data_IF_495269783946
#
_entry.id   IF_495269783946
#
_cell.length_a   1.000
_cell.length_b   1.000
_cell.length_c   1.000
_cell.angle_alpha   90.00
_cell.angle_beta   90.00
_cell.angle_gamma   90.00
#
_symmetry.space_group_name_H-M   'P 1'
#
loop_
_entity.id
_entity.type
_entity.pdbx_description
1 polymer ?
#
# COMPACT_ATOMS: atom_id res chain seq x y z
N UNK A 1 15.84 2.04 25.20
CA UNK A 1 15.75 2.86 26.45
C UNK A 1 14.71 3.55 26.44
N UNK A 2 13.28 3.73 26.25
CA UNK A 2 12.04 4.37 26.28
C UNK A 2 12.02 5.32 27.16
N UNK A 3 11.98 6.65 27.32
CA UNK A 3 12.02 7.58 28.53
C UNK A 3 10.45 7.56 28.41
N UNK A 4 9.31 7.22 30.54
CA UNK A 4 8.48 7.53 30.56
C UNK A 4 7.45 8.58 30.16
N UNK A 5 6.03 8.74 29.63
CA UNK A 5 5.34 10.08 29.63
C UNK A 5 4.40 9.81 30.60
N UNK A 6 3.87 10.71 30.97
CA UNK A 6 2.93 10.87 32.70
C UNK A 6 1.67 10.95 31.89
N UNK A 7 0.62 10.11 32.78
CA UNK A 7 -0.67 10.39 32.84
C UNK A 7 -1.15 11.88 33.23
N UNK A 8 -2.69 11.57 32.21
CA UNK A 8 -3.90 12.75 32.20
C UNK A 8 -4.63 11.67 31.78
N UNK A 9 -5.94 11.72 32.79
CA UNK A 9 -7.21 10.83 32.95
C UNK A 9 -8.50 11.77 31.38
N UNK A 10 -9.34 10.92 31.28
CA UNK A 10 -10.03 11.00 29.85
C UNK A 10 -11.42 12.64 29.97
N UNK A 11 -11.73 12.97 28.57
CA UNK A 11 -12.76 13.87 28.29
C UNK A 11 -13.70 12.85 27.00
N UNK A 12 -15.09 12.25 27.85
CA UNK A 12 -16.05 11.97 27.04
C UNK A 12 -16.33 12.69 26.28
N UNK A 13 -16.40 12.10 24.84
CA UNK A 13 -17.05 13.00 23.64
C UNK A 13 -18.62 12.13 23.02
N UNK A 14 -19.25 12.12 22.98
CA UNK A 14 -20.57 11.01 22.34
C UNK A 14 -20.59 11.58 20.89
N UNK A 15 -20.57 10.91 19.54
CA UNK A 15 -21.41 11.90 18.56
C UNK A 15 -22.61 11.42 18.61
N UNK A 16 -23.29 12.19 18.02
CA UNK A 16 -24.53 11.79 18.01
C UNK A 16 -24.94 11.31 16.25
N UNK A 17 -25.63 10.73 15.94
CA UNK A 17 -26.28 10.69 14.40
C UNK A 17 -27.07 11.89 14.47
N UNK A 18 -26.86 13.07 13.75
CA UNK A 18 -27.72 13.34 12.89
C UNK A 18 -28.36 12.71 11.48
N UNK A 19 -29.40 12.14 11.86
CA UNK A 19 -30.36 11.89 10.53
C UNK A 19 -30.60 12.90 9.66
N UNK A 20 -30.23 13.36 8.40
CA UNK A 20 -30.98 14.00 7.69
C UNK A 20 -32.14 13.32 6.97
N UNK A 21 -33.78 13.82 7.08
CA UNK A 21 -34.98 13.39 6.63
C UNK A 21 -35.02 14.22 5.09
N UNK A 22 -35.28 13.53 4.11
CA UNK A 22 -35.75 14.23 3.13
C UNK A 22 -37.19 15.04 3.39
N UNK A 23 -37.42 15.71 2.61
CA UNK A 23 -38.93 16.65 2.18
C UNK A 23 -38.36 17.20 0.77
N UNK A 24 -39.69 16.68 0.26
CA UNK A 24 -39.83 16.93 -1.30
C UNK A 24 -40.27 18.19 -1.96
N UNK A 25 -40.29 18.52 -3.10
CA UNK A 25 -40.86 19.65 -3.73
C UNK A 25 -40.75 19.74 -5.43
N UNK A 26 -42.12 19.68 -5.98
CA UNK A 26 -42.36 19.18 -7.11
C UNK A 26 -41.86 20.24 -8.31
N UNK A 27 -42.46 19.53 -9.54
CA UNK A 27 -42.33 20.78 -10.80
C UNK A 27 -42.05 20.12 -12.26
N UNK A 28 -43.07 19.55 -12.79
CA UNK A 28 -43.26 19.39 -14.15
C UNK A 28 -42.59 20.07 -15.45
N UNK A 29 -42.35 19.88 -16.11
CA UNK A 29 -42.72 20.39 -17.74
C UNK A 29 -42.01 19.60 -18.77
N UNK A 30 -43.02 18.80 -19.99
CA UNK A 30 -42.93 17.90 -20.78
C UNK A 30 -41.96 18.63 -21.96
N UNK A 31 -41.45 17.87 -23.10
CA UNK A 31 -40.68 18.16 -24.48
C UNK A 31 -39.97 16.94 -24.59
N UNK A 32 -40.76 16.73 -25.69
CA UNK A 32 -40.08 15.53 -26.68
C UNK A 32 -39.67 16.29 -28.12
N UNK A 33 -38.58 15.84 -27.98
CA UNK A 33 -37.55 16.47 -29.57
C UNK A 33 -37.06 15.11 -29.93
N UNK A 34 -37.01 14.46 -31.06
CA UNK A 34 -36.32 13.94 -31.79
C UNK A 34 -35.19 14.19 -32.55
N UNK A 35 -34.50 13.39 -33.57
CA UNK A 35 -33.25 14.18 -34.31
C UNK A 35 -31.80 14.36 -34.15
N UNK A 36 -30.88 13.90 -34.63
CA UNK A 36 -30.48 13.54 -35.40
C UNK A 36 -28.89 14.02 -35.78
N UNK A 37 -28.03 13.07 -36.38
CA UNK A 37 -26.78 13.49 -37.00
C UNK A 37 -25.55 14.21 -35.31
N UNK A 38 -24.76 14.00 -35.89
CA UNK A 38 -23.69 14.05 -36.74
C UNK A 38 -22.19 13.43 -36.46
N UNK A 39 -21.10 12.20 -37.08
CA UNK A 39 -20.00 12.45 -37.31
C UNK A 39 -19.53 13.42 -36.56
N UNK A 40 -18.41 13.06 -36.11
CA UNK A 40 -17.17 13.97 -34.82
C UNK A 40 -15.83 13.82 -35.24
N UNK A 41 -14.77 13.90 -36.23
CA UNK A 41 -13.76 14.18 -36.62
C UNK A 41 -12.74 13.92 -35.37
N UNK A 42 -11.62 12.98 -35.36
CA UNK A 42 -10.77 12.98 -34.80
C UNK A 42 -9.68 14.27 -34.26
N UNK A 43 -10.03 14.74 -33.61
CA UNK A 43 -9.11 16.07 -32.70
C UNK A 43 -8.11 15.90 -32.58
N UNK A 44 -7.16 16.40 -33.42
CA UNK A 44 -5.95 16.82 -33.59
C UNK A 44 -5.12 16.98 -32.04
N UNK A 45 -4.13 16.55 -31.66
CA UNK A 45 -3.44 16.43 -30.08
C UNK A 45 -3.08 18.28 -29.94
N UNK A 46 -3.85 18.44 -28.77
CA UNK A 46 -3.55 20.44 -28.49
C UNK A 46 -1.81 20.03 -28.05
N UNK A 47 -1.39 21.05 -28.41
CA UNK A 47 0.10 20.93 -27.83
C UNK A 47 0.34 21.44 -26.39
N UNK A 48 -0.44 21.00 -25.14
CA UNK A 48 0.14 21.22 -24.11
C UNK A 48 1.06 21.37 -23.71
N UNK A 49 2.01 23.15 -23.28
CA UNK A 49 3.10 22.78 -22.59
C UNK A 49 3.29 21.82 -22.06
N UNK A 50 4.67 20.76 -22.32
CA UNK A 50 5.61 19.60 -21.38
C UNK A 50 5.71 20.99 -20.44
N UNK A 51 4.97 20.30 -19.53
CA UNK A 51 5.61 20.81 -17.92
C UNK A 51 6.91 20.36 -17.96
N UNK A 52 7.98 21.63 -16.93
CA UNK A 52 9.04 21.87 -16.84
C UNK A 52 9.90 20.61 -15.91
N UNK A 53 9.44 19.11 -16.44
CA UNK A 53 10.10 17.85 -15.24
C UNK A 53 10.18 16.84 -16.51
N UNK A 54 10.43 16.97 -17.38
CA UNK A 54 10.81 16.22 -18.61
C UNK A 54 12.76 15.65 -18.41
N UNK A 55 12.71 15.37 -17.63
CA UNK A 55 13.71 14.69 -17.45
C UNK A 55 13.88 13.30 -17.87
N UNK A 56 12.58 13.05 -18.32
CA UNK A 56 12.72 11.34 -18.53
C UNK A 56 12.29 11.62 -20.06
N UNK A 57 12.12 10.14 -20.32
CA UNK A 57 11.71 10.44 -21.96
C UNK A 57 10.51 9.53 -22.26
N UNK A 58 9.67 9.95 -23.64
CA UNK A 58 8.41 9.44 -23.76
C UNK A 58 8.28 8.03 -23.55
N UNK A 59 7.37 7.53 -22.69
CA UNK A 59 6.80 6.24 -22.41
C UNK A 59 6.20 5.30 -23.58
N UNK A 60 5.30 3.82 -23.05
CA UNK A 60 5.38 3.12 -24.19
C UNK A 60 3.93 3.31 -24.41
N UNK A 61 2.93 4.45 -23.86
CA UNK A 61 1.31 4.96 -24.46
C UNK A 61 1.89 6.18 -25.22
N UNK A 62 1.30 6.67 -25.99
CA UNK A 62 0.88 7.98 -26.64
C UNK A 62 0.46 9.35 -25.24
N UNK A 63 1.82 9.84 -25.10
CA UNK A 63 1.29 10.83 -24.16
C UNK A 63 2.02 10.67 -22.71
N UNK A 64 2.20 9.72 -22.76
CA UNK A 64 2.94 8.83 -21.31
C UNK A 64 4.77 9.45 -21.26
N UNK A 65 5.15 9.51 -20.01
CA UNK A 65 6.39 9.94 -19.58
C UNK A 65 6.77 8.87 -18.68
N UNK A 66 7.88 8.56 -19.00
CA UNK A 66 8.98 7.63 -17.55
C UNK A 66 9.72 8.30 -16.77
N UNK A 67 9.57 8.05 -15.63
CA UNK A 67 10.87 8.78 -14.65
C UNK A 67 12.61 8.39 -15.20
N UNK A 68 12.76 9.40 -14.37
CA UNK A 68 14.25 8.80 -14.33
C UNK A 68 14.85 7.59 -13.31
N UNK A 69 15.16 6.67 -13.60
CA UNK A 69 15.83 5.27 -12.21
C UNK A 69 15.00 4.06 -13.47
N UNK A 70 13.89 4.55 -14.21
CA UNK A 70 13.52 3.36 -15.33
C UNK A 70 14.50 2.22 -16.11
N UNK A 71 15.78 2.49 -15.75
CA UNK A 71 16.47 1.46 -15.98
C UNK A 71 16.26 0.13 -16.13
N UNK A 72 15.87 0.01 -14.79
CA UNK A 72 15.71 -1.35 -13.89
C UNK A 72 13.99 -2.16 -14.64
N UNK A 73 13.64 -1.34 -15.14
CA UNK A 73 12.09 -2.00 -15.84
C UNK A 73 12.58 -2.88 -16.91
N UNK A 74 13.29 -3.76 -17.19
CA UNK A 74 14.30 -4.25 -17.99
C UNK A 74 13.45 -5.64 -18.93
N UNK A 75 12.21 -5.32 -18.71
CA UNK A 75 11.10 -6.34 -19.50
C UNK A 75 10.56 -5.94 -20.75
N UNK A 76 10.38 -6.77 -21.67
CA UNK A 76 8.75 -6.18 -22.30
C UNK A 76 8.22 -6.29 -22.21
N UNK A 77 7.19 -5.45 -21.26
CA UNK A 77 6.00 -5.84 -20.78
C UNK A 77 4.81 -4.91 -21.94
N UNK A 78 3.75 -5.75 -22.18
CA UNK A 78 2.57 -5.01 -22.34
C UNK A 78 1.80 -4.22 -22.04
N UNK A 79 1.74 -2.76 -22.25
CA UNK A 79 1.46 -1.39 -21.67
C UNK A 79 -0.11 -2.01 -22.33
N UNK A 80 -1.43 -1.81 -21.21
CA UNK A 80 -2.31 -1.68 -21.69
C UNK A 80 -2.76 -0.30 -21.63
N UNK A 81 -2.36 0.28 -23.01
CA UNK A 81 -2.73 1.98 -22.97
C UNK A 81 -4.50 2.44 -22.93
N UNK A 82 -5.08 1.69 -23.44
CA UNK A 82 -6.38 1.75 -22.97
C UNK A 82 -7.19 2.10 -21.87
N UNK A 83 -5.88 1.94 -20.74
CA UNK A 83 -6.88 2.66 -19.15
C UNK A 83 -6.02 4.35 -18.86
N UNK A 84 -5.30 4.62 -20.14
CA UNK A 84 -4.60 6.05 -19.64
C UNK A 84 -5.51 7.10 -19.60
N UNK A 85 -5.27 7.22 -18.08
CA UNK A 85 -5.63 8.82 -17.66
C UNK A 85 -5.38 9.85 -18.54
N UNK A 86 -5.66 11.41 -18.30
CA UNK A 86 -4.71 12.23 -19.14
C UNK A 86 -3.31 11.99 -18.53
N UNK A 87 -2.11 12.16 -19.45
CA UNK A 87 -1.10 11.81 -18.74
C UNK A 87 -0.32 11.03 -18.13
N UNK A 88 -0.81 10.06 -18.47
CA UNK A 88 -0.21 8.31 -17.20
C UNK A 88 1.30 8.78 -16.91
N UNK A 89 2.39 8.66 -16.28
CA UNK A 89 3.76 8.05 -15.79
C UNK A 89 3.51 6.50 -16.48
N UNK A 90 4.43 5.80 -17.21
CA UNK A 90 4.79 4.84 -17.17
C UNK A 90 5.85 4.22 -16.32
N UNK A 91 5.60 3.67 -15.20
CA UNK A 91 6.69 2.70 -14.83
C UNK A 91 6.56 1.58 -14.83
N UNK A 92 7.44 1.17 -15.36
CA UNK A 92 7.86 -0.54 -15.74
C UNK A 92 6.50 -0.93 -16.08
N UNK A 93 5.68 -0.28 -17.07
CA UNK A 93 4.70 -0.95 -17.85
C UNK A 93 3.10 -0.89 -16.97
N UNK A 94 3.24 0.24 -15.89
CA UNK A 94 2.08 0.25 -15.05
C UNK A 94 1.79 1.90 -15.19
N UNK A 95 0.83 2.28 -16.05
CA UNK A 95 0.62 3.26 -16.12
C UNK A 95 0.26 4.12 -14.89
N UNK A 96 0.49 4.83 -14.05
CA UNK A 96 0.52 5.74 -13.11
C UNK A 96 -0.08 7.10 -13.06
N UNK A 97 -1.02 7.52 -12.51
CA UNK A 97 -1.70 8.65 -12.76
C UNK A 97 -0.18 9.49 -12.48
N UNK A 98 -0.39 11.28 -13.40
CA UNK A 98 0.75 12.10 -13.03
C UNK A 98 0.44 12.51 -11.45
N UNK A 99 1.84 12.43 -11.00
CA UNK A 99 2.21 13.43 -9.30
C UNK A 99 1.93 14.86 -9.87
N UNK A 100 1.57 15.25 -8.31
CA UNK A 100 1.74 16.87 -8.07
C UNK A 100 0.97 17.41 -9.03
N UNK A 101 -0.69 17.46 -9.44
CA UNK A 101 -1.13 18.49 -10.54
C UNK A 101 -1.39 19.51 -9.94
N UNK A 102 -1.03 19.65 -8.36
CA UNK A 102 -1.57 20.78 -7.89
C UNK A 102 -0.26 21.81 -7.65
N UNK A 103 -0.32 23.38 -7.90
CA UNK A 103 0.40 24.26 -7.41
C UNK A 103 1.36 24.09 -5.92
N UNK A 104 2.60 24.25 -6.22
CA UNK A 104 3.64 24.39 -4.76
C UNK A 104 4.20 23.12 -4.18
N UNK A 105 4.55 23.51 -3.17
CA UNK A 105 5.70 22.42 -2.84
C UNK A 105 5.28 21.10 -2.26
N UNK A 106 3.76 21.28 -2.08
CA UNK A 106 3.15 19.70 -1.57
C UNK A 106 2.95 19.14 -2.79
N UNK A 107 3.32 18.92 -3.84
CA UNK A 107 3.16 17.89 -5.15
C UNK A 107 4.56 17.39 -4.87
N UNK A 108 5.58 18.08 -3.99
CA UNK A 108 7.10 17.07 -4.05
C UNK A 108 6.54 15.75 -3.14
N UNK A 109 7.67 14.49 -3.39
CA UNK A 109 8.09 13.89 -2.21
C UNK A 109 8.63 14.22 -1.00
N UNK A 110 7.86 14.17 0.21
CA UNK A 110 8.44 14.44 1.18
C UNK A 110 8.52 13.27 2.15
N UNK A 111 9.62 12.95 3.57
CA UNK A 111 9.45 12.58 4.45
C UNK A 111 8.66 12.52 5.30
N UNK A 112 7.41 11.68 6.00
CA UNK A 112 6.53 12.33 7.14
C UNK A 112 8.23 12.56 8.03
N UNK A 113 7.15 13.50 9.29
CA UNK A 113 7.95 13.61 10.36
C UNK A 113 7.62 13.47 11.94
N UNK A 114 6.18 13.10 11.87
CA UNK A 114 5.59 13.51 12.83
C UNK A 114 4.28 11.97 13.26
N UNK A 115 4.77 11.01 12.34
CA UNK A 115 4.17 9.64 12.48
C UNK A 115 4.78 9.40 13.76
N UNK A 116 4.24 7.91 14.53
CA UNK A 116 4.83 7.39 15.45
C UNK A 116 5.99 6.20 15.06
N UNK A 117 5.71 5.60 13.70
CA UNK A 117 6.34 5.29 13.08
C UNK A 117 7.02 5.10 11.71
N UNK A 118 8.05 5.17 11.31
CA UNK A 118 8.57 5.45 10.07
C UNK A 118 8.43 7.23 9.51
N UNK A 119 8.97 7.39 10.82
CA UNK A 119 9.25 9.38 10.63
C UNK A 119 10.88 9.77 10.49
N UNK A 120 10.95 10.97 9.88
CA UNK A 120 12.07 11.40 10.10
C UNK A 120 11.82 13.17 10.41
N UNK A 121 12.08 13.37 11.57
CA UNK A 121 11.59 14.27 12.82
C UNK A 121 12.48 15.27 12.07
N UNK A 122 13.56 14.81 11.09
CA UNK A 122 14.66 16.38 10.98
C UNK A 122 13.83 17.05 9.44
N UNK A 123 12.70 16.26 8.55
CA UNK A 123 12.34 16.70 7.76
C UNK A 123 13.31 16.44 6.18
N UNK A 124 14.43 15.24 6.12
CA UNK A 124 15.19 15.70 5.14
C UNK A 124 14.82 15.55 3.60
N UNK A 125 15.44 15.79 2.76
CA UNK A 125 15.03 15.22 1.40
C UNK A 125 14.73 13.82 1.49
N UNK A 126 14.04 13.10 0.71
CA UNK A 126 13.90 11.86 0.60
C UNK A 126 15.20 11.07 -0.02
N UNK A 127 15.28 10.19 0.88
CA UNK A 127 16.51 9.31 -0.05
C UNK A 127 16.21 8.71 -0.72
N UNK A 128 16.44 8.47 -2.37
CA UNK A 128 16.12 7.38 -3.26
C UNK A 128 17.26 7.16 -3.88
N UNK A 129 18.54 6.62 -3.12
CA UNK A 129 19.59 6.17 -3.69
C UNK A 129 19.41 4.83 -3.77
N UNK A 130 18.67 4.00 -3.28
CA UNK A 130 18.50 2.58 -3.49
C UNK A 130 17.65 2.35 -5.15
N UNK A 131 16.77 3.33 -5.10
CA UNK A 131 16.45 3.00 -5.96
C UNK A 131 17.16 3.15 -7.56
N UNK A 132 18.09 2.99 -7.69
CA UNK A 132 19.20 2.99 -8.33
C UNK A 132 20.23 2.44 -8.86
N UNK A 133 20.87 1.15 -7.52
CA UNK A 133 21.10 0.00 -7.67
C UNK A 133 20.53 -1.04 -6.80
N UNK A 134 20.34 -2.25 -6.80
CA UNK A 134 20.17 -3.14 -6.08
C UNK A 134 21.14 -3.47 -5.25
N UNK A 135 20.38 -3.62 -3.91
CA UNK A 135 21.42 -4.19 -2.65
C UNK A 135 22.31 -5.50 -2.91
N UNK A 136 23.39 -5.71 -2.09
CA UNK A 136 24.07 -7.12 -2.44
C UNK A 136 23.44 -8.30 -2.23
N UNK A 137 23.36 -9.22 -2.05
CA UNK A 137 22.67 -10.00 -2.09
C UNK A 137 23.66 -11.13 -0.90
N UNK A 138 23.21 -11.68 -0.26
CA UNK A 138 24.34 -12.32 0.89
C UNK A 138 24.14 -14.09 0.28
N UNK A 139 24.72 -14.76 1.64
CA UNK A 139 24.34 -15.85 1.91
C UNK A 139 23.17 -16.17 2.58
N UNK A 140 22.21 -16.99 2.37
CA UNK A 140 21.03 -16.83 3.15
C UNK A 140 21.61 -18.25 4.24
N UNK A 141 20.95 -17.60 5.60
CA UNK A 141 20.49 -17.95 6.57
C UNK A 141 20.04 -18.05 7.69
N UNK A 142 18.88 -19.17 8.49
CA UNK A 142 17.95 -19.30 9.24
C UNK A 142 17.97 -18.37 10.50
N UNK A 143 17.01 -17.32 10.24
CA UNK A 143 17.15 -16.18 11.61
C UNK A 143 15.52 -16.41 12.42
N UNK A 144 15.20 -15.76 13.05
CA UNK A 144 14.08 -15.95 14.22
C UNK A 144 14.13 -14.62 13.56
N UNK A 145 12.08 -14.55 13.10
CA UNK A 145 11.48 -13.15 12.99
C UNK A 145 10.63 -13.13 14.37
N UNK A 146 10.68 -11.97 14.81
CA UNK A 146 9.52 -11.54 16.44
C UNK A 146 8.89 -10.19 16.19
N UNK A 147 7.78 -9.69 17.08
CA UNK A 147 7.37 -8.61 17.25
C UNK A 147 5.61 -8.64 17.73
N UNK A 148 5.01 -7.54 17.28
CA UNK A 148 3.58 -8.00 17.24
C UNK A 148 2.79 -8.00 16.57
N UNK A 149 1.62 -8.27 16.66
CA UNK A 149 0.68 -8.54 15.69
C UNK A 149 -0.83 -7.23 16.27
N UNK A 150 -0.68 -6.51 14.56
CA UNK A 150 -1.18 -5.20 15.07
C UNK A 150 -2.56 -5.54 14.22
N UNK A 151 -4.12 -4.87 14.39
CA UNK A 151 -5.23 -4.53 14.05
C UNK A 151 -4.44 -3.26 12.58
N UNK A 152 -5.30 -3.63 11.88
CA UNK A 152 -5.16 -2.26 10.69
C UNK A 152 -6.15 -1.06 10.95
N UNK A 153 -7.49 -1.52 11.50
CA UNK A 153 -7.88 -0.56 11.59
C UNK A 153 -9.40 -0.72 12.93
N UNK A 154 -9.55 -2.05 12.54
CA UNK A 154 -10.74 -2.72 13.68
C UNK A 154 -9.77 -3.85 14.03
N UNK A 155 -10.36 -3.86 15.25
CA UNK A 155 -9.69 -5.46 16.37
C UNK A 155 -9.29 -5.12 17.58
N UNK A 156 -10.02 -5.67 18.54
CA UNK A 156 -9.60 -4.85 19.87
C UNK A 156 -9.11 -6.32 21.08
N UNK A 157 -8.90 -7.17 20.61
CA UNK A 157 -7.95 -8.70 20.94
C UNK A 157 -7.21 -9.47 19.73
N UNK A 158 -6.00 -9.02 19.40
CA UNK A 158 -5.44 -9.69 18.44
C UNK A 158 -4.89 -11.20 18.72
N UNK A 159 -5.80 -11.81 19.06
CA UNK A 159 -6.00 -13.39 19.56
C UNK A 159 -6.05 -14.05 18.63
N UNK A 160 -5.66 -15.39 18.45
CA UNK A 160 -6.03 -16.44 17.70
C UNK A 160 -5.90 -15.88 16.03
N UNK A 161 -4.44 -15.07 15.76
CA UNK A 161 -4.33 -14.60 14.85
C UNK A 161 -2.91 -15.86 14.35
N UNK A 162 -3.62 -16.45 13.35
CA UNK A 162 -2.54 -17.31 12.62
C UNK A 162 -1.21 -16.18 12.07
N UNK A 163 -0.41 -16.73 12.05
CA UNK A 163 1.11 -16.20 11.15
C UNK A 163 1.70 -17.45 9.97
N UNK A 164 1.75 -17.13 8.87
CA UNK A 164 2.52 -17.92 8.54
C UNK A 164 3.63 -17.47 7.32
N UNK A 165 4.33 -17.90 7.07
CA UNK A 165 5.65 -17.56 6.17
C UNK A 165 5.92 -18.20 4.91
N UNK A 166 5.82 -17.96 3.85
CA UNK A 166 5.96 -18.84 2.80
C UNK A 166 7.32 -18.11 2.26
N UNK A 167 8.19 -19.26 1.62
CA UNK A 167 9.10 -18.51 -0.13
C UNK A 167 8.03 -18.17 -0.75
N UNK A 168 8.27 -17.49 -1.95
CA UNK A 168 7.62 -16.84 -3.29
C UNK A 168 8.35 -17.35 -4.36
N UNK A 169 7.50 -17.63 -5.57
CA UNK A 169 7.86 -18.58 -6.40
C UNK A 169 8.16 -17.13 -7.08
N UNK A 170 9.55 -16.74 -7.69
CA UNK A 170 10.93 -15.61 -8.32
C UNK A 170 10.47 -16.18 -9.77
N UNK A 171 10.63 -17.42 -10.11
CA UNK A 171 10.42 -17.47 -11.83
C UNK A 171 9.28 -17.44 -12.68
N UNK A 172 9.92 -15.66 -13.33
CA UNK A 172 8.66 -15.28 -13.86
C UNK A 172 7.97 -16.17 -14.93
N UNK A 173 8.79 -16.91 -15.55
CA UNK A 173 8.28 -18.17 -16.31
C UNK A 173 7.27 -19.50 -15.74
N UNK A 174 7.06 -18.88 -14.38
CA UNK A 174 6.47 -20.85 -13.78
C UNK A 174 5.12 -19.52 -13.78
N UNK A 175 3.93 -21.15 -14.06
CA UNK A 175 2.28 -20.95 -13.79
C UNK A 175 2.06 -20.11 -12.66
N UNK A 176 3.24 -20.95 -11.49
CA UNK A 176 3.20 -20.20 -9.56
C UNK A 176 3.80 -19.29 -9.73
N UNK A 177 4.32 -18.38 -10.38
CA UNK A 177 4.95 -17.40 -10.55
C UNK A 177 4.42 -16.20 -9.18
N UNK A 178 4.94 -15.73 -8.07
CA UNK A 178 4.10 -15.18 -7.23
C UNK A 178 3.32 -15.66 -6.04
N UNK A 179 3.33 -16.90 -6.65
CA UNK A 179 2.58 -17.50 -5.79
C UNK A 179 3.40 -18.38 -4.24
N UNK A 180 2.55 -18.59 -3.25
CA UNK A 180 3.06 -19.58 -2.19
C UNK A 180 3.58 -20.85 -2.51
N UNK A 181 5.12 -20.87 -2.83
CA UNK A 181 5.81 -22.49 -2.76
C UNK A 181 5.98 -23.45 -1.69
N UNK A 182 6.33 -22.80 -0.74
CA UNK A 182 6.84 -23.74 0.57
C UNK A 182 6.54 -22.83 2.27
N UNK A 183 5.47 -23.59 2.79
CA UNK A 183 5.32 -22.94 4.17
C UNK A 183 6.99 -23.18 4.96
N UNK A 184 7.64 -21.89 5.01
CA UNK A 184 9.15 -21.52 6.27
C UNK A 184 8.18 -22.28 7.76
N UNK A 185 9.16 -23.01 8.48
CA UNK A 185 9.27 -23.77 9.36
C UNK A 185 7.50 -24.18 9.64
N UNK A 186 6.66 -23.64 10.89
CA UNK A 186 5.80 -23.57 11.33
C UNK A 186 4.30 -22.87 11.29
N UNK A 187 3.08 -22.52 11.27
CA UNK A 187 2.56 -21.88 11.44
C UNK A 187 2.31 -21.70 12.98
N UNK A 188 2.30 -20.18 13.60
CA UNK A 188 2.17 -19.54 14.54
C UNK A 188 0.94 -18.81 15.01
N UNK A 189 0.33 -19.31 16.32
CA UNK A 189 -0.79 -18.63 16.61
C UNK A 189 -0.43 -17.34 17.81
N UNK A 190 -1.05 -15.92 17.56
CA UNK A 190 -1.00 -15.29 19.19
C UNK A 190 -2.14 -16.06 20.29
N UNK A 191 -1.71 -15.70 21.17
CA UNK A 191 -2.33 -16.64 22.01
C UNK A 191 -2.95 -15.07 23.50
N UNK A 192 -3.41 -15.49 24.68
CA UNK A 192 -3.74 -14.27 25.47
C UNK A 192 -2.72 -14.24 26.47
N UNK A 193 -1.44 -14.72 26.19
CA UNK A 193 -0.37 -15.10 27.27
C UNK A 193 0.57 -13.91 26.64
N UNK A 194 0.98 -13.33 25.23
CA UNK A 194 1.28 -12.69 24.65
C UNK A 194 0.67 -11.28 24.82
N UNK A 195 0.07 -10.68 25.43
CA UNK A 195 -0.65 -9.52 25.58
C UNK A 195 0.40 -8.20 25.34
N UNK A 196 0.43 -7.35 24.61
CA UNK A 196 1.39 -6.03 24.87
C UNK A 196 0.01 -5.01 24.79
N UNK A 197 -0.55 -4.32 25.66
CA UNK A 197 -1.12 -3.45 25.61
C UNK A 197 -1.12 -2.08 24.92
N UNK A 198 -1.69 -1.73 24.11
CA UNK A 198 -1.41 -0.59 23.33
C UNK A 198 -2.64 0.88 24.51
N UNK A 199 -1.46 1.61 24.01
CA UNK A 199 -2.28 3.27 24.47
C UNK A 199 -3.57 3.19 23.84
N UNK A 200 -4.32 2.75 22.64
CA UNK A 200 -5.01 3.31 22.13
C UNK A 200 -6.36 2.87 22.43
N UNK A 201 -7.06 4.22 22.98
CA UNK A 201 -8.25 3.82 23.19
C UNK A 201 -9.66 3.36 22.33
N UNK A 202 -9.34 2.87 21.19
CA UNK A 202 -9.82 2.13 19.81
C UNK A 202 -11.25 1.64 20.44
N UNK A 203 -11.03 0.95 21.72
CA UNK A 203 -12.19 -0.18 22.18
C UNK A 203 -12.81 0.22 22.91
N UNK A 204 -14.61 0.03 22.85
CA UNK A 204 -15.31 0.38 23.45
C UNK A 204 -15.20 0.10 24.72
N UNK A 205 -14.49 -0.44 25.68
CA UNK A 205 -14.50 -0.84 27.07
C UNK A 205 -13.09 -0.98 27.35
N UNK A 206 -12.27 -1.51 26.84
CA UNK A 206 -10.79 -1.79 26.90
C UNK A 206 -9.88 -0.91 26.08
N UNK A 207 -8.52 -0.97 26.53
CA UNK A 207 -7.52 -1.12 25.65
C UNK A 207 -7.01 -2.00 24.16
N UNK A 208 -6.45 -1.53 23.19
CA UNK A 208 -6.31 -2.47 21.82
C UNK A 208 -5.24 -3.65 22.90
N UNK A 209 -5.69 -4.80 22.29
CA UNK A 209 -4.40 -5.88 22.89
C UNK A 209 -4.05 -6.13 21.54
N UNK A 210 -2.60 -6.03 21.48
CA UNK A 210 -1.76 -6.24 20.62
C UNK A 210 -1.32 -7.96 21.25
N UNK A 211 -0.80 -8.36 20.19
CA UNK A 211 -0.14 -9.88 20.11
C UNK A 211 0.88 -10.48 20.15
N UNK A 212 2.28 -10.13 20.68
CA UNK A 212 3.49 -10.86 20.33
C UNK A 212 3.92 -11.84 19.47
N UNK A 213 4.58 -12.32 18.57
CA UNK A 213 4.46 -13.86 17.76
C UNK A 213 6.18 -13.83 17.94
N UNK A 214 6.41 -14.86 17.84
CA UNK A 214 7.99 -15.50 17.40
C UNK A 214 7.44 -16.94 16.41
N UNK A 215 8.71 -16.76 15.63
CA UNK A 215 8.60 -17.47 14.20
C UNK A 215 10.31 -17.91 14.05
N UNK A 216 10.46 -19.13 14.10
CA UNK A 216 11.61 -19.17 13.65
C UNK A 216 12.23 -19.80 12.47
N UNK A 217 13.48 -20.09 12.07
CA UNK A 217 14.28 -20.78 10.77
C UNK A 217 13.06 -19.71 9.44
N UNK A 218 13.56 -18.79 9.72
CA UNK A 218 13.15 -17.90 8.77
C UNK A 218 14.33 -17.34 7.59
N UNK A 219 14.74 -17.44 6.68
CA UNK A 219 15.66 -17.80 5.40
C UNK A 219 15.98 -15.88 5.31
N UNK A 220 17.62 -15.52 5.77
CA UNK A 220 18.05 -13.86 4.99
C UNK A 220 17.78 -14.14 3.66
N UNK A 221 18.06 -13.42 3.03
CA UNK A 221 18.12 -13.38 1.32
C UNK A 221 17.22 -13.98 0.29
N UNK A 222 16.34 -14.18 0.84
CA UNK A 222 15.03 -14.93 0.33
C UNK A 222 13.71 -14.27 0.34
N UNK A 223 13.02 -14.24 -1.00
CA UNK A 223 11.70 -13.42 -0.98
C UNK A 223 10.78 -14.65 -0.18
N UNK A 224 10.23 -13.70 0.67
CA UNK A 224 9.04 -14.23 1.57
C UNK A 224 7.76 -13.14 1.40
N UNK A 225 6.79 -14.18 1.90
CA UNK A 225 5.06 -13.48 1.65
C UNK A 225 4.72 -14.10 3.19
N UNK A 226 4.40 -12.95 4.17
CA UNK A 226 3.84 -13.63 5.43
C UNK A 226 2.41 -13.49 5.22
N UNK A 227 1.59 -14.31 5.32
CA UNK A 227 -0.04 -14.59 5.32
C UNK A 227 -0.51 -14.27 7.46
N UNK A 228 -1.04 -13.36 7.50
CA UNK A 228 -2.06 -13.43 8.85
C UNK A 228 -3.35 -13.65 8.29
N UNK A 229 -3.88 -14.45 9.30
CA UNK A 229 -5.37 -15.12 8.73
C UNK A 229 -6.26 -15.61 10.16
N UNK A 230 -7.25 -15.95 10.27
CA UNK A 230 -8.06 -15.98 11.36
C UNK A 230 -7.39 -17.36 11.84
N UNK A 231 -6.90 -18.38 13.02
CA UNK A 231 -6.83 -19.61 13.18
C UNK A 231 -8.09 -20.68 12.83
N UNK A 232 -7.47 -21.68 12.00
CA UNK A 232 -8.64 -22.62 11.51
C UNK A 232 -9.60 -23.24 12.88
N UNK A 233 -10.37 -22.53 13.40
CA UNK A 233 -11.34 -22.89 14.11
C UNK A 233 -12.57 -23.25 13.78
N UNK A 234 -12.72 -24.69 13.14
CA UNK A 234 -13.87 -25.38 12.95
C UNK A 234 -15.13 -25.12 13.40
N UNK A 235 -15.82 -24.10 12.79
CA UNK A 235 -17.01 -23.48 12.98
C UNK A 235 -17.71 -22.05 13.47
N UNK A 236 -16.31 -21.25 13.63
CA UNK A 236 -16.52 -19.61 14.04
C UNK A 236 -16.79 -19.12 13.00
N UNK A 237 -17.24 -18.14 12.64
CA UNK A 237 -17.04 -17.02 11.66
C UNK A 237 -15.95 -16.28 11.68
N UNK A 238 -14.52 -16.11 10.27
CA UNK A 238 -13.35 -15.46 10.75
C UNK A 238 -13.80 -14.27 11.15
N UNK A 239 -12.63 -14.40 11.98
CA UNK A 239 -12.52 -12.85 12.84
C UNK A 239 -11.63 -11.70 11.77
N UNK A 240 -9.83 -12.51 11.19
CA UNK A 240 -9.21 -11.75 10.53
C UNK A 240 -9.25 -12.35 9.65
N UNK A 241 -9.41 -11.71 8.02
CA UNK A 241 -9.56 -11.69 6.76
C UNK A 241 -7.68 -11.90 6.52
N UNK A 242 -7.65 -13.10 5.57
CA UNK A 242 -6.62 -13.48 4.70
C UNK A 242 -5.94 -11.95 4.40
N UNK A 243 -4.41 -12.30 4.85
CA UNK A 243 -3.73 -10.67 4.30
C UNK A 243 -2.18 -11.19 4.22
N UNK A 244 -1.68 -10.97 2.66
CA UNK A 244 -0.90 -11.63 2.27
C UNK A 244 0.03 -10.23 1.81
N UNK A 245 1.32 -10.31 2.71
CA UNK A 245 2.29 -9.02 2.62
C UNK A 245 3.32 -9.73 1.75
N UNK A 246 3.47 -9.07 0.98
CA UNK A 246 4.88 -9.57 -0.18
C UNK A 246 6.16 -8.03 0.04
N UNK A 247 7.14 -8.69 -0.39
CA UNK A 247 8.28 -7.94 -0.09
C UNK A 247 9.05 -8.11 1.30
N UNK A 248 8.87 -8.96 1.96
CA UNK A 248 9.62 -9.38 2.84
C UNK A 248 10.95 -10.26 2.43
N UNK A 249 12.20 -9.20 2.58
CA UNK A 249 13.39 -9.69 2.26
C UNK A 249 14.43 -9.14 3.11
N UNK A 250 15.20 -10.23 4.19
CA UNK A 250 15.84 -10.51 5.45
C UNK A 250 17.04 -9.87 4.77
N UNK A 251 17.76 -8.79 5.33
CA UNK A 251 19.25 -8.76 4.95
C UNK A 251 19.72 -8.25 6.36
N UNK A 252 21.37 -8.56 6.33
CA UNK A 252 21.85 -8.58 7.47
C UNK A 252 22.10 -6.56 7.85
N UNK A 253 21.99 -5.83 6.35
CA UNK A 253 21.91 -4.41 6.84
C UNK A 253 20.91 -3.88 7.54
N UNK A 254 19.84 -4.96 7.07
CA UNK A 254 18.60 -4.06 7.88
C UNK A 254 18.89 -4.25 9.22
N UNK A 255 17.90 -2.42 9.37
CA UNK A 255 17.83 -1.78 11.17
C UNK A 255 17.17 -2.68 12.09
N UNK A 256 16.77 -3.53 10.80
CA UNK A 256 15.53 -4.32 11.98
C UNK A 256 16.07 -5.34 12.47
N UNK A 257 17.46 -6.25 11.48
CA UNK A 257 17.98 -7.06 12.27
C UNK A 257 19.44 -6.75 13.20
N UNK A 258 18.89 -7.72 14.02
CA UNK A 258 20.36 -7.87 15.04
C UNK A 258 20.78 -8.95 14.83
N UNK A 259 22.19 -8.63 14.57
CA UNK A 259 22.95 -9.14 14.19
C UNK A 259 24.22 -10.05 15.28
N UNK A 260 23.91 -9.97 16.49
CA UNK A 260 24.15 -10.50 17.58
C UNK A 260 23.19 -11.16 18.20
N UNK A 261 22.14 -11.50 17.97
CA UNK A 261 21.12 -12.20 18.35
C UNK A 261 20.75 -13.23 17.24
N UNK A 262 20.66 -13.09 15.68
CA UNK A 262 20.14 -13.21 14.76
C UNK A 262 18.12 -13.20 14.86
N UNK A 263 17.98 -12.20 15.29
CA UNK A 263 16.60 -11.83 15.25
C UNK A 263 16.11 -10.68 14.37
N UNK A 264 15.19 -10.95 13.92
CA UNK A 264 14.40 -9.72 13.16
C UNK A 264 13.23 -9.34 13.70
N UNK A 265 13.44 -7.63 14.37
CA UNK A 265 12.41 -7.60 14.44
C UNK A 265 10.99 -6.81 13.21
N UNK A 266 9.82 -7.58 13.36
CA UNK A 266 8.98 -6.86 12.65
C UNK A 266 7.41 -6.77 12.86
N UNK A 267 6.93 -6.15 13.05
CA UNK A 267 5.18 -6.21 13.33
C UNK A 267 4.42 -6.54 12.03
N UNK A 268 3.53 -7.29 12.28
CA UNK A 268 2.50 -7.72 11.60
C UNK A 268 1.35 -6.98 11.70
N UNK A 269 0.72 -6.91 10.15
CA UNK A 269 -0.69 -6.67 10.51
C UNK A 269 -1.70 -7.56 10.13
N UNK A 270 -2.70 -7.47 11.26
CA UNK A 270 -3.77 -7.96 10.79
C UNK A 270 -5.41 -7.56 10.45
N UNK A 271 -6.09 -7.79 9.25
CA UNK A 271 -7.12 -7.54 8.50
C UNK A 271 -8.72 -7.76 9.52
N UNK A 272 -9.13 -7.07 9.84
CA UNK A 272 -10.34 -7.60 10.45
C UNK A 272 -11.33 -8.32 9.24
N UNK A 273 -12.28 -8.88 9.56
CA UNK A 273 -13.32 -9.80 8.55
C UNK A 273 -14.38 -8.52 7.99
N UNK A 274 -14.56 -7.45 9.30
CA UNK A 274 -15.70 -5.85 8.73
C UNK A 274 -14.84 -5.13 7.75
N UNK A 275 -13.56 -5.11 8.01
CA UNK A 275 -12.81 -3.79 7.36
C UNK A 275 -12.87 -4.15 5.92
N UNK A 276 -12.34 -5.69 5.91
CA UNK A 276 -12.35 -5.44 4.01
C UNK A 276 -13.71 -5.50 3.52
N UNK A 277 -15.05 -4.97 4.49
CA UNK A 277 -16.04 -4.53 3.18
C UNK A 277 -16.36 -3.41 3.68
N UNK A 278 -15.91 -2.48 4.73
CA UNK A 278 -16.21 -1.45 5.19
C UNK A 278 -15.45 -0.30 4.61
N UNK A 279 -14.45 -0.74 4.31
CA UNK A 279 -12.97 -0.03 3.46
C UNK A 279 -13.61 0.22 2.51
N UNK A 280 -13.55 -0.24 1.33
CA UNK A 280 -14.51 -0.04 0.04
C UNK A 280 -15.77 0.74 0.12
N UNK A 281 -16.30 0.33 0.79
CA UNK A 281 -17.91 1.28 1.32
C UNK A 281 -17.34 2.76 1.41
N UNK A 282 -16.71 2.79 2.31
CA UNK A 282 -16.38 4.23 2.23
C UNK A 282 -15.52 5.04 0.91
N UNK A 283 -14.95 4.26 0.69
CA UNK A 283 -13.65 4.54 -0.33
C UNK A 283 -14.56 4.40 -2.06
N UNK A 284 -15.86 4.30 -2.64
CA UNK A 284 -15.90 3.39 -3.94
C UNK A 284 -17.74 3.69 -3.63
N UNK A 285 -18.33 3.70 -2.28
CA UNK A 285 -19.31 3.63 -2.29
C UNK A 285 -20.37 2.46 -2.21
N UNK A 286 -19.28 1.21 -2.69
CA UNK A 286 -19.65 -0.07 -2.77
C UNK A 286 -18.70 -1.18 -2.06
N UNK A 287 -18.93 -2.30 -2.02
CA UNK A 287 -18.24 -3.53 -1.34
C UNK A 287 -17.28 -4.24 -2.58
N UNK A 288 -16.47 -5.06 -2.53
CA UNK A 288 -15.70 -5.66 -3.12
C UNK A 288 -15.98 -6.58 -3.44
N UNK A 289 -16.30 -7.11 -4.77
CA UNK A 289 -16.94 -7.88 -5.86
C UNK A 289 -16.68 -8.93 -5.29
N UNK A 290 -17.73 -10.10 -5.17
CA UNK A 290 -17.39 -11.84 -4.36
C UNK A 290 -16.28 -12.31 -5.39
N UNK A 291 -15.10 -13.08 -5.03
CA UNK A 291 -14.22 -13.48 -5.78
C UNK A 291 -12.83 -12.36 -6.35
N UNK A 292 -13.46 -11.22 -5.81
CA UNK A 292 -12.00 -10.08 -6.53
C UNK A 292 -11.46 -9.77 -5.18
N UNK A 293 -10.06 -9.51 -4.79
CA UNK A 293 -9.69 -8.92 -3.78
C UNK A 293 -9.36 -7.55 -3.75
N UNK A 294 -8.38 -6.98 -2.61
CA UNK A 294 -7.69 -5.89 -2.94
C UNK A 294 -6.45 -5.70 -2.62
N UNK A 295 -5.90 -4.23 -3.29
CA UNK A 295 -3.97 -4.40 -2.74
C UNK A 295 -3.56 -3.32 -1.65
N UNK A 296 -2.93 -3.55 -1.07
CA UNK A 296 -2.57 -1.72 0.08
C UNK A 296 -1.30 -2.08 0.07
N UNK A 297 -1.26 -0.87 0.65
CA UNK A 297 0.51 -1.03 1.45
C UNK A 297 0.98 0.39 1.64
N UNK A 298 1.86 1.08 1.71
CA UNK A 298 2.77 2.01 2.09
C UNK A 298 4.04 2.25 0.82
N UNK A 299 4.02 4.02 0.64
CA UNK A 299 5.28 3.96 -0.08
C UNK A 299 6.66 4.45 1.05
N UNK A 300 7.64 3.82 1.37
CA UNK A 300 8.91 4.44 1.52
C UNK A 300 10.32 4.71 1.06
N UNK A 301 11.24 5.63 1.36
CA UNK A 301 12.14 5.81 0.97
C UNK A 301 13.31 4.69 1.46
N UNK A 302 14.96 5.08 1.02
CA UNK A 302 15.93 3.76 1.33
C UNK A 302 15.95 4.23 2.52
N UNK A 303 15.88 4.95 3.59
CA UNK A 303 15.82 4.81 5.19
C UNK A 303 14.48 4.35 5.29
N UNK A 304 13.75 3.84 4.46
CA UNK A 304 12.47 3.35 5.46
C UNK A 304 11.29 4.39 6.01
N UNK A 305 11.42 5.63 5.68
CA UNK A 305 10.38 6.70 5.97
C UNK A 305 9.26 6.93 5.26
N UNK A 306 8.10 6.55 5.47
CA UNK A 306 7.42 6.93 4.95
C UNK A 306 7.21 8.32 3.97
N UNK A 307 6.93 7.80 2.78
CA UNK A 307 6.28 9.10 1.80
C UNK A 307 5.03 9.57 1.81
N UNK A 308 5.27 10.91 1.56
CA UNK A 308 3.91 11.14 1.02
C UNK A 308 3.90 11.91 -0.23
N UNK A 309 2.92 12.09 -1.28
CA UNK A 309 2.72 12.19 -2.43
C UNK A 309 2.98 11.86 -3.40
N UNK A 310 3.54 10.47 -2.85
CA UNK A 310 4.12 8.97 -3.82
C UNK A 310 2.44 8.67 -4.85
N UNK A 311 2.20 8.53 -6.23
CA UNK A 311 0.81 7.99 -7.01
C UNK A 311 1.71 6.39 -7.10
N UNK A 312 0.57 5.76 -6.60
CA UNK A 312 0.45 4.32 -6.80
C UNK A 312 -0.39 3.90 -8.35
N UNK A 313 -0.27 2.75 -8.44
CA UNK A 313 -0.87 2.28 -9.89
C UNK A 313 -0.73 0.53 -9.87
N UNK A 314 -1.46 -0.24 -10.70
CA UNK A 314 -1.14 -1.28 -10.84
C UNK A 314 -1.94 -1.47 -12.78
N UNK A 315 -1.20 -2.45 -12.59
CA UNK A 315 -1.60 -3.23 -14.30
C UNK A 315 -2.98 -3.45 -14.49
N UNK A 316 -3.52 -4.15 -13.69
CA UNK A 316 -4.76 -5.18 -13.85
C UNK A 316 -5.98 -4.12 -13.66
N UNK A 317 -7.25 -4.15 -14.13
CA UNK A 317 -8.40 -3.73 -13.50
C UNK A 317 -9.04 -3.75 -12.34
N UNK A 318 -9.69 -2.36 -11.87
CA UNK A 318 -10.00 -2.20 -10.93
C UNK A 318 -10.95 -1.12 -10.40
N UNK A 319 -11.91 -1.38 -9.53
CA UNK A 319 -12.58 -0.32 -9.25
C UNK A 319 -12.41 1.29 -8.51
N UNK A 320 -10.82 1.38 -8.19
CA UNK A 320 -10.35 2.59 -7.92
C UNK A 320 -8.78 2.35 -7.14
N UNK A 321 -8.17 3.31 -7.23
CA UNK A 321 -6.99 3.56 -6.28
C UNK A 321 -7.47 4.91 -5.17
N UNK A 322 -7.33 4.21 -4.47
CA UNK A 322 -7.72 5.19 -2.97
C UNK A 322 -6.59 5.58 -2.10
N UNK A 323 -6.37 6.88 -1.28
CA UNK A 323 -5.71 6.93 -1.06
C UNK A 323 -5.70 7.18 0.74
N UNK A 324 -5.25 7.40 2.00
CA UNK A 324 -6.27 7.49 3.14
C UNK A 324 -5.49 8.99 3.84
N UNK A 325 -6.74 9.08 4.96
CA UNK A 325 -5.99 10.39 5.02
C UNK A 325 -4.86 10.15 6.48
N UNK A 326 -4.59 11.23 7.10
CA UNK A 326 -3.63 11.57 8.17
C UNK A 326 -3.61 10.92 9.56
N UNK A 327 -4.55 10.36 9.61
CA UNK A 327 -5.11 9.53 10.71
C UNK A 327 -4.48 7.65 11.09
N UNK A 328 -3.54 7.84 11.76
CA UNK A 328 -2.48 6.64 11.63
C UNK A 328 -3.29 5.79 12.69
N UNK A 329 -4.06 5.93 13.32
CA UNK A 329 -4.56 4.99 13.95
C UNK A 329 -6.09 4.38 13.33
N UNK A 330 -6.84 5.01 12.61
CA UNK A 330 -7.93 4.96 12.00
C UNK A 330 -7.92 5.46 10.76
N UNK A 331 -6.64 4.97 10.06
CA UNK A 331 -6.61 5.47 8.41
C UNK A 331 -8.05 5.13 7.56
N UNK A 332 -8.56 6.42 7.17
CA UNK A 332 -10.23 6.43 6.08
C UNK A 332 -9.67 6.45 4.54
N UNK A 333 -10.17 5.76 3.76
CA UNK A 333 -9.61 6.60 2.32
C UNK A 333 -10.52 8.12 2.22
N UNK A 334 -9.37 8.92 1.66
CA UNK A 334 -9.71 10.42 1.46
C UNK A 334 -9.41 10.33 -0.35
N UNK A 335 -10.94 10.85 -0.31
CA UNK A 335 -10.64 11.23 -2.14
C UNK A 335 -10.38 12.08 -2.31
N UNK A 336 -10.00 13.19 -1.54
CA UNK A 336 -9.29 14.36 -1.87
C UNK A 336 -8.00 14.38 -2.19
N UNK A 337 -7.17 13.14 -1.99
CA UNK A 337 -5.88 12.82 -2.33
C UNK A 337 -5.62 12.19 -3.97
N UNK A 338 -6.97 11.98 -4.44
CA UNK A 338 -6.62 11.47 -6.09
C UNK A 338 -5.94 11.95 -7.26
N UNK A 339 -5.29 13.22 -6.37
CA UNK A 339 -4.80 14.17 -7.38
C UNK A 339 -3.31 14.50 -6.66
N UNK A 340 -2.68 14.43 -5.58
CA UNK A 340 -2.12 14.57 -4.52
C UNK A 340 -0.48 12.98 -4.40
N UNK A 341 -1.79 12.11 -4.09
CA UNK A 341 -1.02 10.68 -3.80
C UNK A 341 -1.19 10.76 -2.48
N UNK A 342 0.16 9.47 -1.63
CA UNK A 342 -0.05 9.33 -0.40
C UNK A 342 0.02 10.23 0.68
N UNK A 343 -1.01 10.41 1.85
CA UNK A 343 -0.67 11.55 3.05
C UNK A 343 0.67 10.92 3.76
N UNK A 344 0.25 12.04 4.57
CA UNK A 344 1.02 11.26 6.09
C UNK A 344 1.33 9.91 6.59
N UNK A 345 0.16 9.29 6.54
CA UNK A 345 0.48 7.58 6.88
C UNK A 345 0.94 7.04 5.30
N UNK A 346 1.13 7.61 4.41
CA UNK A 346 1.89 6.62 3.18
C UNK A 346 0.80 5.44 2.68
N UNK A 347 -0.26 5.51 3.12
CA UNK A 347 -1.04 4.34 2.92
C UNK A 347 -2.29 4.62 1.65
N UNK A 348 -2.25 3.79 0.49
CA UNK A 348 -3.12 3.54 -0.17
C UNK A 348 -3.21 2.10 -0.45
N UNK A 349 -4.68 2.19 -1.19
CA UNK A 349 -4.93 0.90 -1.86
C UNK A 349 -5.60 0.60 -3.29
N UNK A 350 -5.69 -0.47 -4.19
CA UNK A 350 -6.43 -0.79 -5.11
C UNK A 350 -7.38 -1.84 -4.42
N UNK A 351 -8.75 -1.09 -5.33
CA UNK A 351 -10.07 -1.97 -4.30
C UNK A 351 -10.62 -3.04 -5.72
N UNK A 352 -11.00 -4.17 -5.77
CA UNK A 352 -11.99 -4.65 -6.54
C UNK A 352 -11.47 -5.70 -7.92
N UNK A 353 -10.37 -5.55 -7.28
CA UNK A 353 -8.78 -5.99 -7.96
C UNK A 353 -9.37 -7.75 -8.41
N UNK A 354 -9.41 -7.96 -10.22
CA UNK A 354 -9.54 -9.75 -10.11
C UNK A 354 -8.36 -10.42 -9.93
N UNK A 355 -8.67 -11.82 -9.23
CA UNK A 355 -7.73 -12.51 -8.44
C UNK A 355 -6.64 -12.85 -9.98
N UNK A 356 -5.58 -12.84 -9.68
CA UNK A 356 -4.27 -13.31 -10.74
C UNK A 356 -2.90 -12.51 -10.95
N UNK A 357 -2.10 -12.50 -11.73
CA UNK A 357 -0.95 -11.63 -11.20
C UNK A 357 -1.27 -10.54 -11.80
N UNK A 358 -0.51 -9.39 -10.80
CA UNK A 358 -0.80 -8.12 -11.08
C UNK A 358 0.67 -7.65 -11.02
N UNK A 359 1.41 -6.68 -11.58
CA UNK A 359 2.28 -5.60 -11.81
C UNK A 359 1.96 -4.23 -10.38
N UNK A 360 2.29 -3.53 -9.76
CA UNK A 360 1.97 -2.16 -8.43
C UNK A 360 3.32 -1.33 -9.52
N UNK A 361 2.97 -0.34 -9.89
CA UNK A 361 4.56 0.70 -9.36
C UNK A 361 3.95 1.79 -8.83
N UNK A 362 5.45 3.01 -7.99
CA UNK A 362 5.43 4.00 -8.14
C UNK A 362 5.76 4.65 -8.29
N UNK A 363 5.56 6.05 -8.21
CA UNK A 363 6.13 6.99 -8.85
C UNK A 363 6.31 8.49 -7.79
N UNK A 364 6.82 9.56 -8.26
CA UNK A 364 6.34 10.88 -7.64
C UNK A 364 7.47 12.12 -8.14
N UNK A 365 7.13 13.30 -7.51
CA UNK A 365 8.25 14.30 -8.26
C UNK A 365 9.01 14.44 -6.96
N UNK A 366 10.33 15.04 -7.62
CA UNK A 366 11.31 15.26 -6.63
C UNK A 366 11.97 16.55 -6.83
N UNK A 367 12.84 18.09 -6.38
CA UNK A 367 13.10 18.78 -6.23
C UNK A 367 14.84 18.74 -6.55
N UNK A 368 15.69 18.82 -7.04
CA UNK A 368 16.92 18.35 -7.24
C UNK A 368 17.56 19.74 -7.99
N UNK A 369 18.69 20.81 -7.40
CA UNK A 369 19.02 21.16 -8.43
C UNK A 369 18.38 22.65 -8.73
N UNK A 370 17.33 22.94 -8.25
CA UNK A 370 16.13 23.79 -9.04
C UNK A 370 15.00 23.32 -9.67
N UNK A 371 15.71 22.26 -10.40
CA UNK A 371 14.92 21.41 -11.74
C UNK A 371 13.79 20.47 -10.63
N UNK A 372 12.45 20.14 -11.37
CA UNK A 372 11.56 19.27 -10.99
C UNK A 372 11.77 17.93 -12.00
N UNK A 373 12.20 17.05 -10.75
CA UNK A 373 12.14 15.44 -11.54
C UNK A 373 10.91 14.58 -11.52
N UNK A 374 10.74 14.09 -12.12
CA UNK A 374 9.72 12.91 -12.03
C UNK A 374 10.57 11.28 -11.96
N UNK A 375 10.30 11.02 -10.76
CA UNK A 375 11.08 9.28 -10.50
C UNK A 375 10.17 8.44 -10.27
N UNK A 376 10.75 7.08 -10.61
CA UNK A 376 9.91 5.42 -9.91
C UNK A 376 10.71 5.96 -8.62
N UNK A 377 9.65 5.01 -8.04
CA UNK A 377 10.15 4.54 -6.81
C UNK A 377 9.68 2.95 -6.72
N UNK A 378 9.64 2.09 -7.59
CA UNK A 378 9.89 0.99 -8.04
C UNK A 378 8.81 0.40 -8.76
N UNK A 379 8.81 -0.83 -9.05
CA UNK A 379 7.68 -1.64 -9.21
C UNK A 379 7.79 -3.08 -8.11
N UNK A 380 6.62 -3.72 -8.03
CA UNK A 380 6.83 -5.12 -7.92
C UNK A 380 5.32 -5.97 -8.22
N UNK A 381 6.03 -6.97 -8.71
CA UNK A 381 4.89 -8.31 -9.29
C UNK A 381 4.40 -8.82 -8.46
N UNK A 382 3.34 -9.10 -7.85
CA UNK A 382 1.92 -10.04 -6.71
C UNK A 382 1.38 -10.55 -7.56
N UNK A 383 0.47 -11.70 -6.71
CA UNK A 383 -0.64 -12.18 -7.30
C UNK A 383 -1.72 -12.00 -6.02
N UNK A 384 -2.70 -11.69 -6.99
CA UNK A 384 -4.00 -11.55 -6.17
C UNK A 384 -4.82 -12.44 -5.93
N UNK A 385 -5.03 -12.54 -4.57
CA UNK A 385 -5.93 -13.81 -4.04
C UNK A 385 -7.45 -13.36 -4.01
N UNK A 386 -8.19 -14.62 -4.14
CA UNK A 386 -9.70 -13.89 -4.25
C UNK A 386 -10.16 -13.70 -2.90
N UNK A 387 -11.08 -12.81 -2.21
CA UNK A 387 -11.40 -12.55 -1.46
C UNK A 387 -10.38 -12.00 -0.26
N UNK A 388 -9.55 -11.45 -0.39
CA UNK A 388 -8.45 -11.35 0.03
C UNK A 388 -7.34 -9.74 -0.19
N UNK A 389 -6.93 -9.42 0.93
CA UNK A 389 -5.73 -8.31 0.77
C UNK A 389 -4.57 -8.68 0.74
N UNK A 390 -3.78 -8.09 -0.58
CA UNK A 390 -2.62 -8.36 -0.95
C UNK A 390 -2.28 -7.30 -0.13
N UNK A 391 -0.88 -6.62 0.44
CA UNK A 391 0.12 -5.85 1.36
C UNK A 391 1.19 -5.44 0.30
N UNK A 392 1.45 -4.63 0.01
CA UNK A 392 3.58 -4.64 -0.85
C UNK A 392 3.48 -2.76 -0.30
N UNK A 393 4.53 -3.07 0.26
CA UNK A 393 5.04 -1.76 0.76
C UNK A 393 6.29 -1.39 -0.29
N UNK A 394 6.51 -0.46 -0.38
CA UNK A 394 7.59 -0.08 -1.57
C UNK A 394 8.41 0.57 -0.61
N UNK A 395 9.66 -0.47 0.34
CA UNK A 395 10.33 -0.25 0.90
C UNK A 395 11.93 0.22 -0.01
N UNK A 396 12.45 0.94 -0.34
CA UNK A 396 13.83 1.59 -1.19
C UNK A 396 14.79 -0.20 -1.00
N UNK A 397 14.38 -1.04 0.10
CA UNK A 397 16.12 -1.62 0.23
C UNK A 397 15.62 -3.05 -1.05
N UNK A 398 14.60 -3.08 -1.58
CA UNK A 398 14.39 -3.73 -2.73
C UNK A 398 13.34 -3.52 -3.72
N UNK A 399 13.34 -2.64 -4.72
CA UNK A 399 12.33 -1.61 -5.20
C UNK A 399 12.10 -2.47 -6.75
N UNK A 400 12.65 -3.07 -7.01
CA UNK A 400 12.69 -3.76 -8.55
C UNK A 400 12.89 -5.33 -8.14
N UNK A 401 11.98 -6.02 -8.57
CA UNK A 401 11.52 -7.29 -8.25
C UNK A 401 10.63 -8.12 -9.05
#
# INVERSE_FOLDING_TARGET
MRPGLIWLAPAVLALAFVACSDDGGGGGGGGSGASGGNGGTAGNGGSGNAPAYETGGPGTCNGSWRGVNDAYCGEECETDCSRVGQRPVDSCCVLVAEPGRGSGASRFLQRTRDTNDFSDPTGAPPNLSCFTSPGEVGTSKPVTMEGIVEAFSNGCDLSNVKVEVYTVDTDPSSASYRDKVALVGSAVFTDDFDAVPDEDDNCPDDLVQNRSYRYENVPTYTELMVVTSTADASGSKPQWKPLYTYNLYITEEDPDFNAATNVYTRDQRALADSDFQLIPTVAMGSTISRGNGAIGGEVHDCDNIRLQNAMVDIDVSRSIVAYFNDDELKPLPDTGRTQLGTGRTSIWSALNVPPGLARVAATGLIQEDGATKLVTLGHYDIRIFPDAVTSVTFRGRRPFQ
#
